data_IF_170858278594
#
_entry.id   IF_170858278594
#
_cell.length_a   1.000
_cell.length_b   1.000
_cell.length_c   1.000
_cell.angle_alpha   90.00
_cell.angle_beta   90.00
_cell.angle_gamma   90.00
#
_symmetry.space_group_name_H-M   'P 1'
#
loop_
_entity.id
_entity.type
_entity.pdbx_description
1 polymer ?
#
# COMPACT_ATOMS: atom_id res chain seq x y z
N UNK A 1 24.15 4.74 -7.61
CA UNK A 1 23.90 4.80 -6.17
C UNK A 1 22.39 4.50 -5.47
N UNK A 2 22.38 3.10 -5.79
CA UNK A 2 20.58 2.52 -5.14
C UNK A 2 20.26 2.86 -3.81
N UNK A 3 19.30 3.33 -3.19
CA UNK A 3 18.61 3.35 -2.57
C UNK A 3 18.66 1.89 -1.51
N UNK A 4 19.19 1.61 -0.58
CA UNK A 4 18.79 0.29 -0.07
C UNK A 4 17.64 0.15 0.71
N UNK A 5 17.33 -1.24 0.81
CA UNK A 5 15.94 -2.08 1.48
C UNK A 5 16.02 -1.33 2.55
N UNK A 6 16.53 -0.51 3.38
CA UNK A 6 16.81 -0.42 4.87
C UNK A 6 16.12 1.12 5.12
N UNK A 7 16.64 1.91 3.97
CA UNK A 7 16.84 3.46 3.45
C UNK A 7 15.18 3.74 3.07
N UNK A 8 14.34 3.06 2.03
CA UNK A 8 13.46 2.46 1.33
C UNK A 8 12.22 2.30 2.74
N UNK A 9 12.56 1.45 3.49
CA UNK A 9 11.47 1.36 4.86
C UNK A 9 11.63 2.64 5.93
N UNK A 10 12.70 3.37 5.69
CA UNK A 10 12.95 4.24 6.51
C UNK A 10 11.90 5.72 5.90
N UNK A 11 12.17 5.75 4.54
CA UNK A 11 11.75 6.64 3.64
C UNK A 11 10.33 6.41 3.75
N UNK A 12 9.81 5.04 3.18
CA UNK A 12 7.96 4.74 3.34
C UNK A 12 7.66 4.92 4.41
N UNK A 13 8.28 4.68 5.78
CA UNK A 13 7.44 4.54 6.95
C UNK A 13 7.25 6.46 7.58
N UNK A 14 7.94 7.12 6.96
CA UNK A 14 8.57 8.75 7.72
C UNK A 14 6.86 9.55 7.06
N UNK A 15 6.13 8.76 5.91
CA UNK A 15 5.25 9.82 5.54
C UNK A 15 4.05 9.42 6.31
N UNK A 16 4.14 7.79 6.95
CA UNK A 16 2.77 7.30 7.45
C UNK A 16 2.30 8.44 9.12
N UNK A 17 1.29 8.62 8.83
CA UNK A 17 0.54 9.95 9.76
C UNK A 17 -0.62 8.70 10.95
N UNK A 18 -0.52 9.67 12.17
CA UNK A 18 -2.24 8.93 12.88
C UNK A 18 -2.15 7.79 13.39
N UNK A 19 -3.21 7.09 12.45
CA UNK A 19 -3.66 5.49 12.74
C UNK A 19 -2.34 4.63 12.29
N UNK A 20 -1.63 5.15 11.29
CA UNK A 20 -0.92 4.30 10.62
C UNK A 20 0.53 4.25 11.13
N UNK A 21 0.99 5.32 11.11
CA UNK A 21 2.25 5.86 11.95
C UNK A 21 2.04 4.76 13.27
N UNK A 22 1.10 4.99 14.36
CA UNK A 22 0.72 4.44 15.28
C UNK A 22 1.00 2.55 15.11
N UNK A 23 0.48 2.38 14.30
CA UNK A 23 -0.15 0.79 14.27
C UNK A 23 1.46 0.36 13.53
N UNK A 24 2.50 0.93 13.08
CA UNK A 24 3.55 0.80 12.25
C UNK A 24 4.52 0.77 13.46
N UNK A 25 4.19 1.61 14.70
CA UNK A 25 5.34 0.95 15.48
C UNK A 25 4.93 0.43 16.55
N UNK A 26 3.95 -0.32 16.22
CA UNK A 26 3.55 -1.47 17.28
C UNK A 26 4.18 -3.04 16.51
N UNK A 27 3.74 -2.91 14.97
CA UNK A 27 4.15 -3.89 13.49
C UNK A 27 5.45 -4.14 14.35
N UNK A 28 6.46 -2.84 14.70
CA UNK A 28 7.71 -2.88 15.02
C UNK A 28 8.28 -3.87 15.96
N UNK A 29 7.87 -3.64 17.13
CA UNK A 29 7.98 -4.09 18.47
C UNK A 29 7.58 -5.49 18.60
N UNK A 30 6.74 -5.71 17.31
CA UNK A 30 6.12 -7.28 17.54
C UNK A 30 7.12 -8.26 16.34
N UNK A 31 7.94 -7.69 15.47
CA UNK A 31 8.20 -7.93 14.25
C UNK A 31 9.68 -7.86 14.64
N UNK A 32 10.68 -7.42 15.38
CA UNK A 32 11.80 -6.70 15.70
C UNK A 32 12.01 -7.97 16.94
N UNK A 33 12.33 -8.69 17.15
CA UNK A 33 13.67 -8.82 18.41
C UNK A 33 14.76 -7.71 17.87
N UNK A 34 14.82 -7.55 19.50
CA UNK A 34 15.86 -5.98 19.59
C UNK A 34 17.41 -6.26 18.29
N UNK A 35 17.66 -5.57 17.07
CA UNK A 35 18.36 -5.54 16.54
C UNK A 35 17.98 -5.52 14.85
N UNK A 36 16.71 -6.52 14.56
CA UNK A 36 16.68 -7.02 13.70
C UNK A 36 15.97 -6.11 12.63
N UNK A 37 16.86 -5.47 11.53
CA UNK A 37 16.74 -4.51 10.36
C UNK A 37 15.46 -4.91 9.95
N UNK A 38 14.10 -4.57 9.78
CA UNK A 38 12.75 -4.34 9.03
C UNK A 38 13.44 -4.15 7.38
N UNK A 39 13.28 -4.92 6.49
CA UNK A 39 13.55 -4.79 5.29
C UNK A 39 12.23 -4.61 4.56
N UNK A 40 12.40 -3.47 3.32
CA UNK A 40 11.17 -3.12 2.72
C UNK A 40 10.12 -3.86 2.35
N UNK A 41 10.26 -5.13 2.42
CA UNK A 41 9.49 -6.12 1.55
C UNK A 41 8.70 -6.50 2.91
N UNK A 42 9.20 -6.18 3.88
CA UNK A 42 8.18 -6.55 5.52
C UNK A 42 7.22 -5.73 5.53
N UNK A 43 7.52 -4.63 5.32
CA UNK A 43 7.17 -3.53 5.85
C UNK A 43 5.75 -3.59 4.79
N UNK A 44 6.00 -3.87 3.32
CA UNK A 44 4.89 -3.88 1.93
C UNK A 44 3.85 -4.69 2.62
N UNK A 45 4.74 -6.18 2.79
CA UNK A 45 3.86 -7.07 3.34
C UNK A 45 2.66 -6.56 4.16
N UNK A 46 2.72 -5.92 5.70
CA UNK A 46 2.27 -5.62 6.18
C UNK A 46 1.37 -4.92 6.14
N UNK A 47 1.85 -3.75 5.58
CA UNK A 47 1.33 -2.57 5.26
C UNK A 47 -0.07 -3.05 4.09
N UNK A 48 -0.31 -3.84 3.39
CA UNK A 48 -1.20 -4.19 2.08
C UNK A 48 -1.98 -5.41 2.96
N UNK A 49 -1.26 -6.07 3.66
CA UNK A 49 -2.39 -7.26 4.65
C UNK A 49 -3.49 -6.36 5.75
N UNK A 50 -2.91 -4.79 6.34
CA UNK A 50 -4.02 -4.31 7.04
C UNK A 50 -4.42 -3.53 6.63
N UNK A 51 -3.82 -2.31 5.44
CA UNK A 51 -4.55 -1.27 4.56
C UNK A 51 -5.35 -2.14 3.28
N UNK A 52 -5.02 -3.47 3.06
CA UNK A 52 -5.23 -3.50 1.15
C UNK A 52 -5.97 -5.01 1.21
N UNK A 53 -6.18 -5.42 2.55
CA UNK A 53 -7.09 -6.96 2.30
C UNK A 53 -7.42 -7.63 1.41
N UNK A 54 -7.91 -8.60 1.24
CA UNK A 54 -8.25 -9.47 0.21
C UNK A 54 -9.76 -9.21 -0.40
N UNK A 55 -10.95 -8.43 0.48
CA UNK A 55 -11.96 -8.07 0.43
C UNK A 55 -11.73 -7.09 -0.12
N UNK A 56 -11.02 -5.93 0.00
CA UNK A 56 -11.10 -4.46 -0.50
C UNK A 56 -10.22 -4.97 -1.92
N UNK A 57 -9.42 -5.77 -2.22
CA UNK A 57 -8.46 -5.89 -3.44
C UNK A 57 -9.90 -6.57 -4.35
N UNK A 58 -10.45 -7.75 -3.60
CA UNK A 58 -11.91 -8.20 -4.87
C UNK A 58 -12.55 -6.95 -5.22
N UNK A 59 -13.30 -6.24 -4.33
CA UNK A 59 -14.06 -5.16 -4.38
C UNK A 59 -13.52 -4.37 -5.60
N UNK A 60 -12.27 -3.89 -5.91
CA UNK A 60 -11.20 -3.08 -6.59
C UNK A 60 -11.25 -3.86 -7.95
N UNK A 61 -11.19 -5.37 -8.12
CA UNK A 61 -11.05 -5.85 -9.27
C UNK A 61 -12.36 -6.16 -10.07
N UNK A 62 -13.67 -6.24 -9.12
CA UNK A 62 -14.89 -5.83 -9.68
C UNK A 62 -15.34 -4.96 -10.00
N UNK A 63 -14.92 -3.60 -9.27
CA UNK A 63 -15.35 -2.37 -9.84
C UNK A 63 -14.36 -2.33 -11.43
N UNK A 64 -13.49 -3.05 -11.45
CA UNK A 64 -12.08 -2.81 -12.64
C UNK A 64 -12.99 -3.63 -13.91
N UNK A 65 -13.63 -4.64 -13.46
CA UNK A 65 -14.07 -5.53 -14.66
C UNK A 65 -15.34 -5.21 -14.87
N UNK A 66 -16.34 -4.35 -14.18
CA UNK A 66 -17.11 -4.07 -14.49
C UNK A 66 -16.93 -2.40 -15.25
N UNK A 67 -15.89 -1.64 -15.62
CA UNK A 67 -15.46 -0.86 -15.89
C UNK A 67 -15.54 -0.61 -17.55
N UNK A 68 -16.01 -0.38 -18.32
CA UNK A 68 -16.70 -0.01 -19.65
C UNK A 68 -16.91 1.29 -20.02
N UNK A 69 -16.26 1.73 -20.89
CA UNK A 69 -16.46 3.30 -21.48
C UNK A 69 -17.99 3.45 -21.84
N UNK A 70 -18.77 2.62 -22.72
CA UNK A 70 -19.91 2.82 -22.80
C UNK A 70 -20.09 4.42 -23.81
N UNK A 71 -21.21 5.06 -23.21
CA UNK A 71 -21.55 6.42 -23.76
C UNK A 71 -19.94 7.70 -23.51
N UNK A 72 -18.80 7.03 -22.73
CA UNK A 72 -17.90 8.11 -21.99
C UNK A 72 -17.16 8.86 -23.04
N UNK A 73 -16.56 9.28 -23.22
CA UNK A 73 -15.18 9.89 -24.12
C UNK A 73 -14.32 8.87 -23.49
N UNK A 74 -13.27 8.90 -24.13
CA UNK A 74 -11.80 8.22 -24.26
C UNK A 74 -11.30 8.46 -22.75
N UNK A 75 -11.39 10.41 -22.54
CA UNK A 75 -10.59 11.29 -22.00
C UNK A 75 -11.51 10.43 -20.05
N UNK A 76 -12.65 10.66 -20.54
CA UNK A 76 -13.34 10.45 -19.12
C UNK A 76 -13.33 9.25 -18.74
N UNK A 77 -12.97 8.14 -19.71
CA UNK A 77 -12.77 6.68 -19.34
C UNK A 77 -11.85 6.26 -18.75
N UNK A 78 -10.58 6.98 -19.42
CA UNK A 78 -9.13 7.15 -18.21
C UNK A 78 -9.16 7.81 -17.32
N UNK A 79 -9.73 9.03 -17.25
CA UNK A 79 -9.72 9.53 -15.86
C UNK A 79 -10.62 8.98 -14.85
N UNK A 80 -11.38 7.89 -15.49
CA UNK A 80 -12.52 6.90 -13.97
C UNK A 80 -10.96 5.33 -14.13
N UNK A 81 -10.46 5.08 -14.93
CA UNK A 81 -9.90 3.97 -14.91
C UNK A 81 -8.60 4.15 -13.92
N UNK A 82 -8.37 5.48 -13.87
CA UNK A 82 -6.62 5.94 -13.45
C UNK A 82 -7.41 6.16 -11.57
N UNK A 83 -8.58 6.53 -11.55
CA UNK A 83 -9.06 6.72 -10.08
C UNK A 83 -9.28 5.21 -9.23
N UNK A 84 -9.70 4.34 -10.35
CA UNK A 84 -10.01 3.03 -9.43
C UNK A 84 -8.56 2.15 -9.03
#
# INVERSE_FOLDING_TARGET
>A
MGCTEESKTTLGTYVLREEANNWWRNVKLRIGVDGVVIVWEIFKREFLRKYFPTDVKNKKVIEFMGLKQGNMSVAEYSAKFEAL
#
